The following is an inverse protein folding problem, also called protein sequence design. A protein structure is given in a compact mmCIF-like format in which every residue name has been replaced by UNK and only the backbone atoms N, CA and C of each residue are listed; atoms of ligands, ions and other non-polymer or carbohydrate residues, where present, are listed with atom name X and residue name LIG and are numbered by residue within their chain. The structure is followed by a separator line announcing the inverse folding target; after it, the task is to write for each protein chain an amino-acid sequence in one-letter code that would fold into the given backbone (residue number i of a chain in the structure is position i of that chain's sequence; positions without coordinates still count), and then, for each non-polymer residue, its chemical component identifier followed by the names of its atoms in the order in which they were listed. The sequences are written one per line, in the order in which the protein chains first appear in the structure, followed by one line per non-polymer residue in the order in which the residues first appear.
data_IF_897899457582
#
_entry.id   IF_897899457582
#
_cell.length_a   1.000
_cell.length_b   1.000
_cell.length_c   1.000
_cell.angle_alpha   90.00
_cell.angle_beta   90.00
_cell.angle_gamma   90.00
#
_symmetry.space_group_name_H-M   'P 1'
#
loop_
_entity.id
_entity.type
_entity.pdbx_description
1 polymer ?
#
# COMPACT_ATOMS: atom_id res chain seq x y z
N UNK A 1 10.19 21.81 1.25
CA UNK A 1 8.72 21.43 1.53
C UNK A 1 7.88 21.50 -0.39
N UNK A 2 7.38 22.75 -0.69
CA UNK A 2 7.22 23.19 -2.39
C UNK A 2 7.95 22.75 -3.61
N UNK A 3 9.06 22.42 -3.30
CA UNK A 3 10.05 21.47 -4.25
C UNK A 3 9.92 20.27 -3.86
N UNK A 4 9.46 19.39 -2.52
CA UNK A 4 9.18 17.99 -2.69
C UNK A 4 8.04 17.84 -3.11
N UNK A 5 7.07 18.71 -2.80
CA UNK A 5 5.84 18.57 -3.89
C UNK A 5 5.57 18.63 -4.97
N UNK A 6 6.26 19.62 -5.90
CA UNK A 6 6.50 19.51 -7.05
C UNK A 6 7.53 17.92 -7.72
N UNK A 7 8.49 17.80 -7.21
CA UNK A 7 9.45 16.79 -7.22
C UNK A 7 8.21 15.27 -7.26
N UNK A 8 7.42 15.14 -5.97
CA UNK A 8 6.47 14.03 -6.43
C UNK A 8 5.33 14.65 -7.50
N UNK A 9 5.08 15.69 -7.61
CA UNK A 9 3.88 15.73 -8.84
C UNK A 9 4.15 15.27 -9.92
N UNK A 10 6.05 15.30 -10.39
CA UNK A 10 6.25 15.01 -11.71
C UNK A 10 6.86 13.33 -11.78
N UNK A 11 6.99 12.83 -10.60
CA UNK A 11 6.94 11.33 -10.93
C UNK A 11 5.27 10.83 -11.15
N UNK A 12 5.49 10.12 -12.48
CA UNK A 12 3.93 9.42 -12.82
C UNK A 12 3.53 8.63 -12.02
N UNK A 13 3.78 8.45 -11.15
CA UNK A 13 3.70 6.77 -10.12
C UNK A 13 2.55 7.59 -9.02
N UNK A 14 3.51 8.18 -8.36
CA UNK A 14 3.16 9.31 -7.30
C UNK A 14 1.79 10.38 -7.58
N UNK A 15 2.34 10.96 -8.79
CA UNK A 15 0.52 11.69 -9.18
C UNK A 15 -0.19 10.73 -9.64
N UNK A 16 -0.32 9.26 -9.82
CA UNK A 16 -1.73 8.63 -9.96
C UNK A 16 -1.85 8.31 -8.65
N UNK A 17 -0.92 8.41 -7.94
CA UNK A 17 -1.56 7.78 -6.48
C UNK A 17 -2.27 9.01 -5.77
N UNK A 18 -1.68 10.14 -6.06
CA UNK A 18 -2.58 11.40 -5.50
C UNK A 18 -4.03 11.58 -6.42
N UNK A 19 -4.00 11.60 -7.54
CA UNK A 19 -5.03 11.42 -7.98
C UNK A 19 -6.02 10.25 -7.93
N UNK A 20 -6.13 9.53 -7.61
CA UNK A 20 -6.96 8.36 -6.96
C UNK A 20 -8.16 8.71 -5.88
N UNK A 21 -7.23 9.55 -5.24
CA UNK A 21 -7.62 9.54 -4.13
C UNK A 21 -9.29 10.49 -4.04
N UNK A 22 -9.35 11.66 -4.94
CA UNK A 22 -10.40 12.35 -5.62
C UNK A 22 -11.78 11.51 -6.07
N UNK A 23 -12.01 10.36 -6.64
CA UNK A 23 -12.79 9.24 -6.46
C UNK A 23 -13.89 9.02 -5.16
N UNK A 24 -12.42 8.62 -4.55
CA UNK A 24 -13.10 7.86 -3.30
C UNK A 24 -14.05 8.90 -2.51
N UNK A 25 -13.28 10.27 -2.37
CA UNK A 25 -13.71 11.64 -1.56
C UNK A 25 -15.35 11.68 -1.98
N UNK A 26 -14.98 11.68 -3.36
CA UNK A 26 -16.60 12.57 -4.58
C UNK A 26 -17.25 11.42 -3.85
N UNK A 27 -17.09 10.01 -4.14
CA UNK A 27 -18.00 8.68 -3.80
C UNK A 27 -18.65 9.25 -2.27
N UNK A 28 -17.84 8.88 -1.83
CA UNK A 28 -18.36 9.25 0.08
C UNK A 28 -19.51 10.57 0.59
N UNK A 29 -18.87 11.14 -0.86
CA UNK A 29 -19.76 12.31 -0.18
C UNK A 29 -20.86 12.52 -1.17
N UNK A 30 -21.08 12.18 -1.90
CA UNK A 30 -22.19 11.93 -3.17
C UNK A 30 -23.35 10.85 -2.42
N UNK A 31 -23.25 10.14 -1.78
CA UNK A 31 -24.32 9.21 -1.66
C UNK A 31 -25.80 9.91 -0.85
N UNK A 32 -24.67 10.36 0.38
CA UNK A 32 -25.63 11.62 1.18
C UNK A 32 -26.58 12.47 0.92
N UNK A 33 -25.58 13.42 -0.25
CA UNK A 33 -26.07 14.39 -1.13
C UNK A 33 -27.02 13.78 -2.14
N UNK A 34 -26.90 12.82 -2.89
CA UNK A 34 -28.06 11.85 -3.47
C UNK A 34 -29.55 11.38 -2.74
N UNK A 35 -29.04 10.96 -1.35
CA UNK A 35 -30.26 10.70 -0.56
C UNK A 35 -31.25 12.32 -0.22
N UNK A 36 -30.25 13.42 0.15
CA UNK A 36 -31.11 14.88 0.06
C UNK A 36 -31.91 15.49 -0.82
N UNK A 37 -31.30 14.75 -2.09
CA UNK A 37 -32.12 15.30 -2.95
C UNK A 37 -33.46 14.71 -3.22
N UNK A 38 -33.19 13.11 -3.19
CA UNK A 38 -34.32 12.85 -3.09
C UNK A 38 -35.81 13.10 -2.22
N UNK A 39 -35.18 13.03 -1.00
CA UNK A 39 -36.09 13.66 -0.20
C UNK A 39 -36.32 15.04 -0.25
N UNK A 40 -35.76 15.80 -0.65
CA UNK A 40 -35.88 17.41 -1.02
C UNK A 40 -36.55 17.55 -2.34
N UNK A 41 -36.85 17.02 -3.10
CA UNK A 41 -37.27 17.38 -4.37
C UNK A 41 -37.31 18.51 -5.31
N UNK A 42 -38.29 19.25 -4.04
CA UNK A 42 -38.40 20.77 -4.94
C UNK A 42 -36.72 21.73 -4.17
N UNK A 43 -35.52 21.50 -4.29
CA UNK A 43 -34.69 21.96 -3.69
C UNK A 43 -33.87 21.69 -5.23
N UNK A 44 -33.81 22.88 -5.88
CA UNK A 44 -32.87 22.69 -6.73
C UNK A 44 -31.25 22.60 -6.70
N UNK A 45 -31.06 23.29 -5.12
CA UNK A 45 -29.59 23.25 -4.90
C UNK A 45 -29.29 21.92 -4.34
N UNK A 46 -29.83 21.20 -4.09
CA UNK A 46 -29.48 19.78 -3.54
C UNK A 46 -29.52 19.13 -4.87
N UNK A 47 -30.02 18.97 -5.85
CA UNK A 47 -29.91 18.22 -6.83
C UNK A 47 -28.74 18.69 -7.60
N UNK A 48 -28.37 20.23 -8.09
CA UNK A 48 -27.26 20.63 -8.85
C UNK A 48 -25.82 19.97 -8.05
N UNK A 49 -26.08 20.31 -6.93
CA UNK A 49 -24.80 19.80 -5.84
C UNK A 49 -24.25 18.37 -6.21
N UNK A 50 -25.66 17.20 -6.49
CA UNK A 50 -25.44 15.51 -6.32
C UNK A 50 -25.17 15.73 -8.06
N UNK A 51 -26.07 16.58 -8.69
CA UNK A 51 -25.47 15.98 -10.44
C UNK A 51 -24.03 16.48 -10.41
N UNK A 52 -23.42 18.06 -9.67
CA UNK A 52 -22.19 17.84 -9.56
C UNK A 52 -20.95 17.00 -9.30
N UNK A 53 -21.20 16.51 -7.80
CA UNK A 53 -20.20 15.41 -7.02
C UNK A 53 -20.60 13.90 -8.44
N UNK A 54 -21.23 13.43 -8.69
CA UNK A 54 -21.14 12.35 -9.53
C UNK A 54 -20.54 12.66 -11.39
N UNK A 55 -21.27 13.57 -12.13
CA UNK A 55 -20.38 14.73 -12.81
C UNK A 55 -18.34 14.54 -12.56
N UNK A 56 -18.09 15.25 -11.55
CA UNK A 56 -17.27 15.33 -10.95
C UNK A 56 -16.18 13.77 -10.24
N UNK A 57 -16.71 13.11 -9.88
CA UNK A 57 -16.32 11.49 -9.80
C UNK A 57 -16.08 10.91 -11.05
N UNK A 58 -17.12 11.25 -12.29
CA UNK A 58 -16.60 10.87 -13.63
C UNK A 58 -15.33 11.06 -14.02
N UNK A 59 -15.38 12.56 -14.09
CA UNK A 59 -14.05 13.30 -14.62
C UNK A 59 -13.32 13.15 -13.77
N UNK A 60 -12.86 12.92 -12.42
CA UNK A 60 -11.76 12.04 -11.52
C UNK A 60 -11.32 10.97 -11.92
N UNK A 61 -12.30 10.00 -12.35
CA UNK A 61 -12.21 8.61 -13.10
C UNK A 61 -11.26 8.86 -14.42
N UNK A 62 -11.90 9.80 -14.79
CA UNK A 62 -11.12 9.78 -16.68
C UNK A 62 -9.90 9.94 -16.04
N UNK A 63 -9.75 11.35 -15.47
CA UNK A 63 -8.39 11.48 -15.15
C UNK A 63 -7.45 10.76 -14.57
N UNK A 64 -8.06 10.22 -14.08
CA UNK A 64 -6.79 8.86 -12.87
C UNK A 64 -6.73 7.57 -13.90
N UNK A 65 -7.09 7.45 -14.96
CA UNK A 65 -6.97 6.53 -16.13
C UNK A 65 -5.96 6.75 -16.46
N UNK A 66 -6.23 8.34 -17.55
CA UNK A 66 -5.59 9.04 -18.38
C UNK A 66 -3.41 8.87 -17.72
N UNK A 67 -3.63 8.87 -16.50
CA UNK A 67 -2.78 9.41 -15.01
C UNK A 67 -2.20 7.90 -15.54
N UNK A 68 -2.97 6.76 -15.35
CA UNK A 68 -2.39 5.31 -15.19
C UNK A 68 -1.74 5.16 -16.18
N UNK A 69 -2.14 5.39 -17.38
CA UNK A 69 -1.87 5.08 -18.33
C UNK A 69 -0.01 5.60 -18.80
N UNK A 70 -0.33 6.82 -18.68
CA UNK A 70 1.29 7.39 -18.31
C UNK A 70 2.36 6.70 -17.01
N UNK A 71 1.56 6.33 -16.27
CA UNK A 71 2.34 5.25 -15.47
C UNK A 71 2.85 3.86 -15.85
N UNK A 72 2.06 3.43 -16.53
CA UNK A 72 2.06 2.18 -16.98
C UNK A 72 3.11 1.86 -18.30
N UNK A 73 3.45 2.93 -18.99
CA UNK A 73 4.50 3.06 -19.52
C UNK A 73 5.81 3.36 -19.39
N UNK A 74 5.86 3.53 -17.97
CA UNK A 74 6.92 3.46 -16.52
C UNK A 74 7.15 2.22 -16.12
N UNK A 75 6.34 1.09 -16.27
CA UNK A 75 6.46 0.27 -15.91
C UNK A 75 7.15 -0.92 -16.43
N UNK A 76 8.36 -1.49 -16.08
CA UNK A 76 9.32 -2.04 -17.48
C UNK A 76 9.15 -3.61 -17.07
N UNK A 77 9.23 -3.67 -18.46
CA UNK A 77 9.06 -4.81 -18.91
C UNK A 77 9.08 -6.22 -18.38
N UNK A 78 9.68 -6.74 -17.35
CA UNK A 78 9.33 -7.51 -16.31
C UNK A 78 8.42 -7.23 -15.42
N UNK A 79 6.98 -7.14 -15.67
CA UNK A 79 6.18 -7.39 -14.86
C UNK A 79 5.81 -9.43 -14.13
N UNK A 80 5.43 -9.54 -13.19
CA UNK A 80 4.54 -11.05 -13.01
C UNK A 80 3.74 -11.07 -13.94
N UNK A 81 2.80 -11.95 -14.35
CA UNK A 81 1.73 -12.29 -14.87
C UNK A 81 0.54 -11.84 -13.70
N UNK A 82 1.06 -12.12 -12.18
CA UNK A 82 0.08 -11.63 -11.46
C UNK A 82 0.03 -10.08 -11.20
N UNK A 83 0.98 -9.74 -11.62
CA UNK A 83 0.94 -8.10 -10.82
C UNK A 83 0.17 -7.87 -12.61
N UNK A 84 0.38 -7.61 -13.66
CA UNK A 84 -0.24 -7.67 -14.76
C UNK A 84 -2.02 -7.77 -14.58
N UNK A 85 -2.20 -9.10 -14.27
CA UNK A 85 -3.30 -9.74 -14.62
C UNK A 85 -4.25 -8.44 -13.39
N UNK A 86 -3.48 -8.44 -11.87
CA UNK A 86 -3.87 -7.62 -10.90
C UNK A 86 -3.94 -5.76 -11.74
N UNK A 87 -2.84 -5.59 -12.51
CA UNK A 87 -3.53 -4.13 -12.97
C UNK A 87 -4.54 -3.93 -14.10
N UNK A 88 -4.66 -5.05 -14.92
CA UNK A 88 -5.56 -5.14 -15.85
C UNK A 88 -7.05 -5.23 -15.17
N UNK A 89 -7.18 -5.48 -14.14
CA UNK A 89 -8.58 -5.92 -13.20
C UNK A 89 -8.88 -4.48 -12.32
N UNK A 90 -7.60 -3.71 -12.08
CA UNK A 90 -7.89 -2.63 -10.92
C UNK A 90 -8.29 -1.22 -12.21
N UNK A 91 -7.39 -1.25 -13.74
CA UNK A 91 -7.98 -0.60 -14.39
C UNK A 91 -9.91 -0.70 -15.20
N UNK A 92 -9.72 -1.89 -15.12
CA UNK A 92 -10.74 -2.67 -15.55
C UNK A 92 -12.32 -1.97 -14.70
N UNK A 93 -11.83 -2.35 -13.29
CA UNK A 93 -13.09 -1.66 -12.38
C UNK A 93 -12.99 0.08 -12.58
N UNK A 94 -11.78 0.79 -12.46
CA UNK A 94 -11.68 2.12 -12.72
C UNK A 94 -12.44 2.49 -13.86
N UNK A 95 -12.79 1.84 -14.87
CA UNK A 95 -13.38 2.26 -16.16
C UNK A 95 -15.22 1.83 -16.09
N UNK A 96 -15.53 0.92 -15.17
CA UNK A 96 -16.96 0.71 -14.61
C UNK A 96 -17.32 1.23 -13.74
N UNK A 97 -16.66 2.19 -12.86
CA UNK A 97 -16.88 3.23 -12.29
C UNK A 97 -17.06 4.49 -12.96
N UNK A 98 -16.34 4.50 -13.82
CA UNK A 98 -16.44 5.84 -14.73
C UNK A 98 -18.03 6.33 -15.45
N UNK A 99 -18.10 4.49 -15.98
CA UNK A 99 -19.05 4.67 -16.75
C UNK A 99 -20.14 4.63 -15.60
N UNK A 100 -20.20 3.96 -14.14
CA UNK A 100 -21.82 4.00 -13.75
C UNK A 100 -21.99 5.13 -12.96
N UNK A 101 -20.56 6.36 -12.62
CA UNK A 101 -20.80 7.51 -12.20
C UNK A 101 -21.60 8.46 -12.89
N UNK A 102 -21.44 8.03 -14.72
CA UNK A 102 -21.99 8.86 -15.44
C UNK A 102 -23.28 8.40 -15.50
N UNK A 103 -23.52 7.29 -15.77
CA UNK A 103 -25.09 7.21 -15.97
C UNK A 103 -26.08 7.47 -14.16
N UNK A 104 -25.42 7.59 -12.74
CA UNK A 104 -25.77 8.32 -11.52
C UNK A 104 -26.15 9.58 -12.10
N UNK A 105 -25.15 10.30 -12.26
CA UNK A 105 -25.48 11.56 -12.86
C UNK A 105 -26.32 12.11 -13.75
N UNK A 106 -26.61 10.97 -15.27
CA UNK A 106 -27.59 11.04 -15.83
C UNK A 106 -28.99 10.81 -15.03
N UNK A 107 -29.15 9.70 -14.23
CA UNK A 107 -30.42 9.54 -14.15
C UNK A 107 -30.72 11.07 -13.07
N UNK A 108 -29.93 11.72 -12.29
CA UNK A 108 -29.85 13.11 -11.48
C UNK A 108 -30.48 13.87 -12.28
N UNK A 109 -29.91 14.22 -13.56
CA UNK A 109 -30.22 14.94 -13.89
C UNK A 109 -31.83 14.96 -14.71
N UNK A 110 -32.13 13.40 -15.33
CA UNK A 110 -33.36 13.40 -15.48
C UNK A 110 -34.85 13.54 -14.39
N UNK A 111 -34.03 13.21 -12.97
CA UNK A 111 -34.86 13.70 -12.01
C UNK A 111 -35.13 15.69 -11.61
N UNK A 112 -34.47 16.25 -12.38
CA UNK A 112 -34.88 17.46 -13.07
C UNK A 112 -36.24 17.83 -13.40
N UNK A 113 -36.73 16.94 -14.59
CA UNK A 113 -37.78 16.79 -14.86
C UNK A 113 -38.61 17.33 -14.00
N UNK A 114 -39.84 18.10 -14.56
CA UNK A 114 -41.43 18.48 -13.71
C UNK A 114 -41.90 17.42 -13.61
N UNK A 115 -42.27 16.47 -14.18
CA UNK A 115 -43.15 15.37 -14.00
C UNK A 115 -42.87 14.45 -12.41
N UNK A 116 -43.92 14.33 -11.82
CA UNK A 116 -43.49 13.90 -10.38
C UNK A 116 -43.25 12.41 -10.37
N UNK A 117 -43.78 11.54 -11.77
CA UNK A 117 -43.96 10.31 -11.22
C UNK A 117 -42.18 9.83 -12.21
N UNK A 118 -41.60 10.34 -12.93
CA UNK A 118 -40.58 10.65 -13.57
C UNK A 118 -39.13 11.14 -12.53
N UNK A 119 -39.40 11.96 -12.09
CA UNK A 119 -38.46 13.06 -11.18
C UNK A 119 -38.40 11.75 -10.07
N UNK A 120 -39.60 11.37 -9.19
CA UNK A 120 -39.28 9.98 -8.45
C UNK A 120 -38.32 9.22 -8.40
N UNK A 121 -39.02 8.58 -9.69
CA UNK A 121 -38.42 6.92 -10.61
C UNK A 121 -36.97 6.87 -10.31
N UNK A 122 -36.44 8.42 -11.71
CA UNK A 122 -35.24 8.62 -11.38
C UNK A 122 -34.07 9.14 -10.04
N UNK A 123 -34.58 10.19 -9.28
CA UNK A 123 -34.08 10.03 -8.23
C UNK A 123 -33.95 8.74 -7.30
N UNK A 124 -34.46 7.91 -7.05
CA UNK A 124 -34.73 6.33 -6.81
C UNK A 124 -33.73 5.47 -7.19
N UNK A 125 -33.49 5.73 -8.56
CA UNK A 125 -32.36 5.13 -9.53
C UNK A 125 -31.23 5.54 -9.39
N UNK A 126 -31.12 6.63 -9.25
CA UNK A 126 -29.91 7.57 -8.61
C UNK A 126 -29.41 7.32 -7.68
N UNK A 127 -30.29 7.49 -6.46
CA UNK A 127 -29.90 6.97 -4.90
C UNK A 127 -29.01 5.42 -4.94
N UNK A 128 -30.25 4.29 -5.70
CA UNK A 128 -29.58 2.83 -5.75
C UNK A 128 -28.21 3.08 -6.68
N UNK A 129 -27.79 3.49 -7.86
CA UNK A 129 -26.67 3.85 -8.60
C UNK A 129 -26.24 4.29 -7.53
N UNK A 130 -25.99 5.62 -6.90
CA UNK A 130 -24.87 5.87 -6.10
C UNK A 130 -24.33 5.18 -4.89
N UNK A 131 -25.07 4.11 -4.41
CA UNK A 131 -24.60 2.61 -3.63
C UNK A 131 -23.70 2.23 -4.10
N UNK A 132 -24.27 1.79 -5.36
CA UNK A 132 -23.24 0.84 -6.32
C UNK A 132 -22.16 0.84 -6.71
N UNK A 133 -22.03 2.24 -6.73
CA UNK A 133 -20.54 3.50 -7.62
C UNK A 133 -20.14 3.20 -6.58
N UNK A 134 -20.48 3.61 -5.30
CA UNK A 134 -19.58 3.31 -3.76
C UNK A 134 -18.84 2.08 -3.87
N UNK A 135 -19.71 1.29 -3.79
CA UNK A 135 -19.29 -0.07 -3.79
C UNK A 135 -17.92 -0.45 -4.65
N UNK A 136 -18.29 -0.39 -5.94
CA UNK A 136 -17.31 -0.54 -6.86
C UNK A 136 -15.91 0.64 -6.68
N UNK A 137 -16.38 1.73 -5.97
CA UNK A 137 -15.30 2.58 -5.90
C UNK A 137 -13.84 1.86 -4.90
N UNK A 138 -15.08 1.08 -3.63
CA UNK A 138 -14.21 1.22 -2.92
C UNK A 138 -13.62 -0.89 -3.39
N UNK A 139 -14.02 -1.42 -3.83
CA UNK A 139 -13.13 -2.51 -4.37
C UNK A 139 -11.64 -2.17 -5.70
N UNK A 140 -12.30 -1.07 -6.36
CA UNK A 140 -11.19 -0.46 -7.02
C UNK A 140 -10.20 0.17 -6.25
N UNK A 141 -10.48 0.38 -5.11
CA UNK A 141 -9.52 1.30 -4.14
C UNK A 141 -8.98 0.01 -3.79
N UNK A 142 -9.38 -1.05 -2.91
CA UNK A 142 -8.88 -2.12 -2.12
C UNK A 142 -7.74 -2.59 -3.58
N UNK A 143 -8.35 -3.35 -4.65
CA UNK A 143 -7.58 -3.57 -5.73
C UNK A 143 -5.84 -2.60 -5.88
N UNK A 144 -6.46 -1.16 -5.92
CA UNK A 144 -5.26 -0.55 -6.18
C UNK A 144 -4.34 -0.49 -5.10
N UNK A 145 -4.57 -0.63 -3.61
CA UNK A 145 -3.53 -0.89 -2.74
C UNK A 145 -3.12 -2.23 -2.90
N UNK A 146 -3.69 -3.24 -3.57
CA UNK A 146 -3.22 -4.71 -4.44
C UNK A 146 -1.67 -4.47 -4.70
N UNK A 147 -1.72 -3.96 -5.73
CA UNK A 147 -0.78 -3.55 -6.57
C UNK A 147 0.05 -2.55 -6.06
N UNK A 148 -0.11 -1.78 -5.04
CA UNK A 148 1.09 -1.19 -4.25
C UNK A 148 1.78 -2.01 -3.21
N UNK A 149 1.05 -2.47 -2.63
CA UNK A 149 1.58 -3.40 -1.03
C UNK A 149 1.72 -4.85 -1.48
N UNK A 150 1.21 -5.25 -2.24
CA UNK A 150 1.43 -6.60 -2.48
C UNK A 150 2.72 -6.81 -3.85
N UNK A 151 2.69 -5.64 -4.95
CA UNK A 151 3.36 -5.86 -6.20
C UNK A 151 3.99 -4.53 -6.24
N UNK A 152 4.38 -4.11 -5.26
CA UNK A 152 5.15 -2.80 -5.59
C UNK A 152 5.17 -1.60 -6.65
N UNK A 153 3.66 -1.79 -6.89
CA UNK A 153 3.68 -1.14 -8.06
C UNK A 153 2.92 0.64 -7.67
N UNK A 154 3.48 1.40 -8.07
CA UNK A 154 3.23 3.13 -7.39
C UNK A 154 4.05 3.74 -6.02
N UNK A 155 4.80 2.70 -5.31
CA UNK A 155 5.79 3.15 -4.57
C UNK A 155 6.80 3.95 -4.71
N UNK A 156 6.78 5.65 -4.97
CA UNK A 156 7.46 6.18 -5.76
C UNK A 156 9.07 6.29 -5.48
N UNK A 157 9.75 6.10 -7.02
CA UNK A 157 11.01 6.15 -6.45
C UNK A 157 11.45 7.56 -5.81
N UNK A 158 11.58 7.18 -4.48
CA UNK A 158 12.36 8.00 -3.84
C UNK A 158 14.03 7.94 -4.32
N UNK A 159 14.33 9.31 -4.61
CA UNK A 159 15.59 9.33 -5.13
C UNK A 159 16.42 9.98 -3.85
N UNK A 160 17.51 9.27 -3.60
CA UNK A 160 18.47 9.69 -3.05
C UNK A 160 19.98 9.61 -4.12
N UNK A 161 20.84 10.55 -4.41
CA UNK A 161 21.27 10.77 -5.50
C UNK A 161 22.77 10.29 -4.33
N UNK A 162 23.52 9.44 -4.65
CA UNK A 162 25.13 9.35 -4.31
C UNK A 162 26.49 8.24 -4.82
N UNK A 163 27.14 9.19 -5.35
CA UNK A 163 27.56 7.51 -6.36
C UNK A 163 28.79 6.55 -5.68
N UNK A 164 29.50 5.71 -6.52
CA UNK A 164 30.20 4.45 -5.92
C UNK A 164 30.24 3.46 -7.24
N UNK A 165 31.35 3.55 -7.72
CA UNK A 165 31.26 3.38 -9.07
C UNK A 165 32.35 2.05 -8.71
N UNK A 166 32.39 0.53 -8.81
CA UNK A 166 33.09 -0.58 -9.25
C UNK A 166 32.23 -1.56 -10.10
N UNK A 167 32.91 -1.76 -11.29
CA UNK A 167 34.07 -2.25 -11.52
C UNK A 167 34.53 -4.25 -11.61
N UNK A 168 34.47 -4.57 -13.12
CA UNK A 168 34.75 -5.85 -13.67
C UNK A 168 34.08 -6.64 -13.26
N UNK A 169 33.87 -8.20 -13.76
CA UNK A 169 34.88 -8.38 -15.30
C UNK A 169 34.23 -10.01 -15.27
N UNK A 170 34.72 -10.30 -17.00
CA UNK A 170 34.44 -11.71 -17.13
C UNK A 170 32.87 -12.80 -17.11
N UNK A 171 32.61 -12.98 -18.41
CA UNK A 171 33.05 -14.09 -19.02
C UNK A 171 31.92 -15.35 -19.12
N UNK A 172 31.13 -15.65 -19.81
CA UNK A 172 31.86 -16.52 -21.06
C UNK A 172 31.13 -17.66 -20.89
N UNK A 173 30.07 -18.30 -22.33
CA UNK A 173 30.09 -19.62 -21.95
C UNK A 173 28.59 -20.00 -22.23
N UNK A 174 27.79 -20.49 -23.55
CA UNK A 174 26.44 -21.16 -23.89
C UNK A 174 26.20 -22.63 -23.37
N UNK A 175 24.98 -22.73 -23.24
CA UNK A 175 24.86 -24.38 -23.28
C UNK A 175 23.34 -24.21 -23.30
N UNK A 176 22.65 -24.91 -23.81
CA UNK A 176 21.64 -25.22 -24.21
C UNK A 176 20.89 -26.69 -23.59
N UNK A 177 19.62 -26.99 -22.89
CA UNK A 177 18.98 -27.81 -22.43
C UNK A 177 17.77 -27.64 -21.96
N UNK A 178 16.88 -28.08 -21.80
CA UNK A 178 15.20 -28.09 -21.16
C UNK A 178 14.97 -28.96 -20.06
N UNK A 179 14.30 -28.34 -19.45
CA UNK A 179 13.82 -29.16 -18.19
C UNK A 179 12.68 -27.94 -17.51
N UNK A 180 11.70 -28.97 -17.37
CA UNK A 180 10.87 -28.49 -16.52
C UNK A 180 10.69 -28.01 -14.87
N UNK A 181 10.06 -27.21 -14.31
CA UNK A 181 9.37 -27.21 -13.13
C UNK A 181 10.27 -26.87 -11.79
N UNK A 182 10.57 -25.72 -11.30
CA UNK A 182 10.44 -25.38 -10.61
C UNK A 182 9.95 -24.06 -9.89
N UNK A 183 9.10 -23.67 -9.01
CA UNK A 183 8.55 -22.63 -8.22
C UNK A 183 9.38 -21.49 -8.10
N UNK A 184 10.35 -20.42 -8.63
CA UNK A 184 10.77 -19.71 -8.49
C UNK A 184 10.13 -18.26 -7.94
N UNK A 185 10.36 -18.38 -6.77
CA UNK A 185 9.91 -16.97 -6.16
C UNK A 185 10.63 -15.67 -6.95
N UNK A 186 9.79 -15.21 -7.27
CA UNK A 186 10.16 -14.01 -8.38
C UNK A 186 10.38 -12.78 -6.82
N UNK A 187 11.86 -12.76 -6.96
CA UNK A 187 12.21 -11.15 -6.74
C UNK A 187 11.72 -10.23 -6.59
N UNK A 188 11.38 -9.16 -5.29
CA UNK A 188 10.49 -7.86 -5.69
C UNK A 188 12.04 -6.66 -6.26
N UNK A 189 11.58 -5.63 -7.30
CA UNK A 189 12.51 -4.72 -7.41
C UNK A 189 13.69 -4.80 -6.39
N UNK A 190 14.92 -5.25 -7.35
CA UNK A 190 15.85 -4.96 -5.56
C UNK A 190 16.49 -3.43 -4.96
N UNK A 191 15.33 -2.69 -5.52
CA UNK A 191 15.63 -1.21 -4.30
C UNK A 191 14.52 -0.98 -3.56
N UNK A 192 13.40 -1.58 -3.45
CA UNK A 192 12.44 -1.32 -2.25
C UNK A 192 12.48 -2.99 -1.39
N UNK A 193 12.64 -2.65 -0.20
CA UNK A 193 12.52 -3.68 1.05
C UNK A 193 11.02 -3.99 1.58
N UNK A 194 10.48 -5.44 1.34
CA UNK A 194 9.41 -4.98 1.52
C UNK A 194 9.50 -6.13 3.08
N UNK A 195 8.60 -5.74 4.50
CA UNK A 195 8.96 -6.25 5.23
C UNK A 195 8.80 -7.89 5.50
N UNK A 196 7.09 -7.94 5.02
CA UNK A 196 6.63 -9.22 5.65
C UNK A 196 7.59 -9.98 4.35
N UNK A 197 7.84 -9.98 3.30
CA UNK A 197 8.33 -10.70 2.27
C UNK A 197 10.04 -11.43 2.55
N UNK A 198 10.79 -10.22 3.02
CA UNK A 198 12.40 -10.43 2.94
C UNK A 198 12.86 -9.90 4.78
N UNK A 199 12.33 -9.24 5.36
CA UNK A 199 12.39 -8.96 6.72
C UNK A 199 12.21 -9.81 7.34
N UNK A 200 10.81 -9.42 7.68
CA UNK A 200 10.14 -10.61 8.67
C UNK A 200 10.61 -12.19 8.85
N UNK A 201 10.97 -13.31 7.67
CA UNK A 201 11.29 -13.98 7.88
C UNK A 201 13.11 -14.18 8.51
N UNK A 202 13.45 -13.22 8.33
CA UNK A 202 15.05 -12.99 9.17
C UNK A 202 14.47 -12.87 10.49
N UNK A 203 13.80 -11.95 11.18
CA UNK A 203 13.21 -11.60 12.26
C UNK A 203 12.61 -12.67 12.91
N UNK A 204 11.99 -13.39 12.38
CA UNK A 204 11.35 -14.76 13.08
C UNK A 204 12.40 -15.62 13.19
N UNK A 205 13.26 -15.87 12.23
CA UNK A 205 14.52 -16.93 12.33
C UNK A 205 15.52 -16.46 13.14
N UNK A 206 16.00 -15.45 13.63
CA UNK A 206 17.12 -15.11 14.08
C UNK A 206 16.65 -13.68 15.43
N UNK A 207 15.58 -13.49 15.60
CA UNK A 207 15.56 -12.39 17.10
C UNK A 207 14.16 -12.93 17.69
N UNK A 208 13.21 -13.29 16.85
CA UNK A 208 11.85 -13.42 17.37
C UNK A 208 12.07 -14.77 18.83
N UNK A 209 13.19 -15.75 18.65
CA UNK A 209 13.30 -16.84 19.41
C UNK A 209 13.45 -16.09 21.09
N UNK A 210 14.13 -14.99 20.81
CA UNK A 210 14.59 -14.17 22.07
C UNK A 210 13.98 -12.83 22.48
N UNK A 211 13.71 -12.15 21.55
CA UNK A 211 13.16 -10.84 21.53
C UNK A 211 11.53 -11.35 21.66
N UNK A 212 10.80 -11.53 21.87
CA UNK A 212 9.12 -11.95 22.29
C UNK A 212 8.57 -11.31 23.51
N UNK A 213 7.41 -10.84 23.72
CA UNK A 213 6.53 -10.88 24.81
C UNK A 213 7.20 -11.50 26.38
N UNK A 214 7.53 -13.20 25.92
CA UNK A 214 7.74 -13.97 26.69
C UNK A 214 9.27 -14.12 27.71
N UNK A 215 10.20 -13.71 26.86
CA UNK A 215 11.56 -14.20 26.76
C UNK A 215 12.06 -12.35 27.31
N UNK A 216 11.44 -11.27 26.65
CA UNK A 216 11.94 -9.81 26.53
C UNK A 216 12.09 -9.35 28.19
N UNK A 217 11.96 -9.80 29.05
CA UNK A 217 12.58 -9.40 30.80
C UNK A 217 13.84 -9.66 30.43
N UNK A 218 14.29 -10.93 30.42
CA UNK A 218 15.77 -11.82 30.24
C UNK A 218 16.32 -11.59 28.98
N UNK A 219 16.50 -10.83 27.85
CA UNK A 219 16.77 -10.36 26.64
C UNK A 219 16.45 -9.10 26.37
N UNK A 220 17.53 -8.11 27.10
CA UNK A 220 17.11 -6.75 26.42
C UNK A 220 16.13 -5.74 26.91
N UNK A 221 14.99 -6.72 28.09
CA UNK A 221 13.64 -6.06 27.51
C UNK A 221 13.03 -5.50 26.68
N UNK A 222 13.52 -6.17 25.12
CA UNK A 222 12.76 -5.75 23.89
C UNK A 222 12.18 -6.75 23.46
N UNK A 223 11.36 -6.54 22.87
CA UNK A 223 9.92 -7.19 22.13
C UNK A 223 10.07 -6.57 20.54
N UNK A 224 10.55 -7.77 19.56
CA UNK A 224 10.47 -7.27 18.10
C UNK A 224 9.52 -7.71 17.39
N UNK A 225 8.06 -8.59 17.82
CA UNK A 225 7.31 -8.99 17.19
C UNK A 225 6.27 -7.74 16.84
N UNK A 226 6.42 -6.87 17.18
CA UNK A 226 5.78 -5.16 16.84
C UNK A 226 6.49 -4.09 16.69
N UNK A 227 5.92 -3.12 15.78
CA UNK A 227 6.86 -2.01 14.92
C UNK A 227 6.73 -0.83 16.59
N UNK A 228 5.55 -1.13 16.99
CA UNK A 228 5.40 0.04 18.34
C UNK A 228 6.75 -0.45 19.21
N UNK A 229 6.79 -1.52 19.94
CA UNK A 229 7.60 -2.20 20.42
C UNK A 229 9.22 -1.96 19.96
N UNK A 230 9.63 -1.98 18.82
CA UNK A 230 11.06 -1.73 18.36
C UNK A 230 11.16 -0.38 18.85
N UNK A 231 10.35 0.59 17.87
CA UNK A 231 10.39 1.95 18.54
C UNK A 231 10.56 2.43 19.73
N UNK A 232 9.99 1.74 20.17
CA UNK A 232 9.90 1.86 22.06
C UNK A 232 11.41 1.34 22.10
N UNK A 233 11.83 0.44 22.18
CA UNK A 233 13.25 0.14 22.56
C UNK A 233 13.20 -1.39 23.74
N UNK A 234 14.50 -1.41 23.96
CA UNK A 234 14.65 -2.28 25.18
C UNK A 234 15.43 -1.90 26.70
N UNK A 235 16.05 -2.16 27.21
CA UNK A 235 15.65 -1.69 28.80
C UNK A 235 17.13 -0.71 28.52
N UNK A 236 17.69 -0.54 27.38
CA UNK A 236 18.46 0.75 27.01
C UNK A 236 18.10 2.05 27.37
N UNK A 237 16.76 2.16 26.93
CA UNK A 237 16.07 3.32 26.64
C UNK A 237 15.54 3.83 25.77
N UNK A 238 16.87 3.32 24.55
CA UNK A 238 17.08 3.87 23.18
C UNK A 238 15.87 3.06 22.38
N UNK A 239 15.74 3.32 21.22
CA UNK A 239 14.99 2.83 20.23
C UNK A 239 15.75 1.54 19.07
N UNK A 240 15.38 0.48 19.15
CA UNK A 240 16.07 -0.23 18.34
C UNK A 240 16.07 0.15 16.98
N UNK A 241 14.84 0.53 16.26
CA UNK A 241 15.29 1.51 14.68
C UNK A 241 14.43 2.78 14.90
N UNK A 242 15.21 3.58 14.42
CA UNK A 242 14.62 4.90 13.95
C UNK A 242 14.29 5.18 12.29
N UNK A 243 13.18 4.96 11.62
CA UNK A 243 12.28 5.24 10.58
C UNK A 243 13.38 5.96 9.64
N UNK A 244 14.08 5.78 8.94
CA UNK A 244 14.87 7.13 7.71
C UNK A 244 16.32 7.07 8.54
N UNK A 245 16.75 6.22 10.21
CA UNK A 245 17.86 7.10 10.19
C UNK A 245 19.04 5.57 10.91
N UNK A 246 19.74 5.23 9.95
CA UNK A 246 20.80 4.11 10.06
C UNK A 246 21.30 4.17 11.31
N UNK A 247 21.79 5.65 12.16
CA UNK A 247 22.54 5.69 13.04
C UNK A 247 22.18 5.84 14.28
N UNK A 248 20.83 5.99 14.58
CA UNK A 248 19.91 6.21 15.31
C UNK A 248 19.31 5.62 16.32
N UNK A 249 19.36 4.13 15.82
CA UNK A 249 18.25 3.06 16.32
C UNK A 249 19.46 1.33 17.03
N UNK A 250 19.60 0.99 17.89
CA UNK A 250 20.44 -0.25 18.22
C UNK A 250 20.70 -1.13 17.15
N UNK A 251 19.67 -1.28 16.56
CA UNK A 251 19.52 -2.74 15.70
C UNK A 251 20.37 -3.18 14.41
N UNK A 252 20.90 -2.09 13.98
CA UNK A 252 22.22 -2.25 12.79
C UNK A 252 23.41 -2.07 13.68
N UNK A 253 23.63 -1.47 14.82
CA UNK A 253 24.66 -1.83 15.70
C UNK A 253 25.36 -3.03 15.98
N UNK A 254 24.00 -3.63 16.94
CA UNK A 254 23.79 -4.88 17.18
C UNK A 254 24.19 -5.76 16.50
N UNK A 255 23.31 -6.03 15.23
CA UNK A 255 23.66 -7.33 14.08
C UNK A 255 24.82 -6.48 13.45
N UNK A 256 25.30 -5.55 13.32
CA UNK A 256 27.00 -5.44 12.94
C UNK A 256 28.03 -6.00 13.55
N UNK A 257 27.56 -5.94 14.40
CA UNK A 257 28.76 -6.06 15.64
C UNK A 257 30.14 -5.28 15.90
N UNK A 258 29.38 -4.05 15.93
CA UNK A 258 29.94 -2.72 15.84
C UNK A 258 30.67 -2.42 17.76
N UNK A 259 29.51 -3.09 18.59
CA UNK A 259 30.06 -3.06 20.13
C UNK A 259 29.84 -4.58 20.30
N UNK A 260 30.83 -4.78 21.06
CA UNK A 260 31.31 -5.95 21.62
C UNK A 260 30.26 -6.44 22.96
N UNK A 261 29.52 -5.44 23.62
CA UNK A 261 28.30 -5.78 24.73
C UNK A 261 27.14 -5.92 23.89
N UNK A 262 26.79 -5.71 22.68
CA UNK A 262 25.74 -5.60 22.02
C UNK A 262 25.40 -6.61 20.86
N UNK A 263 26.03 -7.26 20.67
CA UNK A 263 26.08 -8.37 19.33
C UNK A 263 25.65 -9.32 19.44
N UNK A 264 24.29 -9.12 18.63
CA UNK A 264 23.07 -9.94 18.22
C UNK A 264 22.53 -10.99 16.82
N UNK A 265 22.39 -11.71 16.67
CA UNK A 265 22.40 -12.81 17.65
C UNK A 265 23.52 -13.25 18.39
N UNK A 266 23.55 -13.33 19.64
CA UNK A 266 24.88 -14.19 20.64
C UNK A 266 25.38 -15.60 19.79
N UNK A 267 26.86 -15.36 19.74
CA UNK A 267 27.43 -16.51 19.28
C UNK A 267 26.94 -17.90 19.62
N UNK A 268 26.40 -17.74 21.03
CA UNK A 268 26.16 -19.55 21.33
C UNK A 268 24.38 -19.66 20.62
N UNK A 269 24.12 -18.54 19.63
CA UNK A 269 22.40 -17.97 19.24
C UNK A 269 22.50 -18.63 17.76
N UNK A 270 23.40 -18.80 16.91
CA UNK A 270 23.55 -18.43 15.89
C UNK A 270 24.37 -17.64 15.04
N UNK A 271 25.25 -16.71 16.42
CA UNK A 271 26.09 -15.60 15.51
C UNK A 271 25.45 -14.37 14.58
N UNK A 272 26.48 -13.81 14.13
CA UNK A 272 25.84 -12.52 13.24
C UNK A 272 25.61 -13.35 11.97
N UNK A 273 24.53 -12.17 11.67
CA UNK A 273 23.71 -12.23 10.63
C UNK A 273 24.52 -12.14 9.57
N UNK A 274 24.60 -12.98 7.93
CA UNK A 274 24.93 -12.75 6.95
C UNK A 274 25.36 -11.35 6.62
N UNK A 275 25.82 -10.96 5.66
CA UNK A 275 26.66 -9.41 5.09
C UNK A 275 25.43 -9.12 4.01
N UNK A 276 24.41 -10.22 3.65
CA UNK A 276 23.38 -9.60 2.70
C UNK A 276 21.84 -9.62 3.43
N UNK A 277 21.70 -10.12 4.61
CA UNK A 277 21.17 -9.83 5.68
C UNK A 277 20.59 -8.66 6.45
N UNK A 278 22.09 -8.24 6.54
CA UNK A 278 22.11 -7.09 7.52
C UNK A 278 22.11 -6.02 6.46
N UNK A 279 22.48 -6.22 5.21
CA UNK A 279 22.32 -5.35 4.10
C UNK A 279 20.82 -4.97 3.80
N UNK A 280 19.85 -5.69 4.21
CA UNK A 280 18.66 -5.88 3.78
C UNK A 280 18.03 -5.28 4.76
N UNK A 281 18.38 -5.32 6.02
CA UNK A 281 17.61 -4.65 7.15
C UNK A 281 17.86 -3.04 7.58
N UNK A 282 19.13 -3.27 6.98
CA UNK A 282 19.74 -1.62 6.41
C UNK A 282 18.74 -0.83 5.55
N UNK A 283 18.82 -1.27 4.19
CA UNK A 283 17.64 -0.53 3.48
C UNK A 283 16.56 -0.93 3.75
N UNK A 284 15.68 -1.66 4.94
CA UNK A 284 14.70 -1.39 4.91
C UNK A 284 14.47 -0.16 6.15
N UNK A 285 15.78 -0.07 6.89
CA UNK A 285 15.45 0.82 8.14
C UNK A 285 15.56 2.40 7.32
N UNK A 286 16.53 2.49 6.09
CA UNK A 286 16.87 3.40 5.33
C UNK A 286 15.78 4.05 4.54
N UNK A 287 14.66 3.18 4.56
CA UNK A 287 13.45 3.21 3.52
C UNK A 287 11.83 3.60 4.43
N UNK A 288 12.12 3.81 5.32
CA UNK A 288 11.59 4.19 6.74
C UNK A 288 11.15 3.37 7.74
N UNK A 289 11.71 2.07 7.46
CA UNK A 289 10.67 0.65 8.12
C UNK A 289 9.87 0.58 8.46
N UNK A 290 9.06 0.54 7.06
CA UNK A 290 7.40 0.29 6.68
C UNK A 290 7.34 -1.13 7.29
N UNK A 291 6.07 -0.90 8.39
CA UNK A 291 5.70 -2.32 8.60
C UNK A 291 4.21 -2.45 8.43
N UNK A 292 4.08 -3.46 7.62
CA UNK A 292 2.99 -3.42 7.04
C UNK A 292 1.80 -5.02 7.66
N UNK A 293 1.15 -5.69 8.40
CA UNK A 293 0.73 -6.35 8.68
C UNK A 293 -0.68 -6.44 7.66
N UNK A 294 -0.92 -7.48 7.19
CA UNK A 294 -1.37 -7.89 5.90
C UNK A 294 -2.98 -7.87 6.62
N UNK A 295 -4.14 -6.83 6.14
CA UNK A 295 -5.25 -6.76 6.69
C UNK A 295 -6.28 -8.17 7.05
N UNK A 296 -5.32 -9.23 6.83
CA UNK A 296 -6.17 -10.44 6.54
C UNK A 296 -5.89 -11.02 8.17
N UNK A 297 -4.79 -10.84 8.91
CA UNK A 297 -4.46 -11.62 10.23
C UNK A 297 -4.69 -10.71 11.54
N UNK A 298 -6.22 -9.61 11.41
CA UNK A 298 -7.14 -9.41 12.60
C UNK A 298 -8.22 -10.31 12.81
N UNK A 299 -8.36 -11.10 12.53
CA UNK A 299 -9.35 -12.04 12.98
C UNK A 299 -9.35 -13.11 13.57
N UNK A 300 -8.64 -13.36 14.81
CA UNK A 300 -8.32 -14.51 15.73
C UNK A 300 -8.33 -14.54 16.75
N UNK A 301 -7.98 -13.17 18.08
CA UNK A 301 -7.60 -12.86 18.67
C UNK A 301 -8.80 -12.11 19.57
N UNK A 302 -10.16 -12.28 19.61
CA UNK A 302 -11.46 -12.20 20.37
C UNK A 302 -12.10 -13.27 20.28
N UNK A 303 -11.31 -14.54 20.91
CA UNK A 303 -12.18 -15.67 20.88
C UNK A 303 -11.63 -16.36 22.47
N UNK A 304 -11.80 -15.73 23.35
CA UNK A 304 -11.09 -16.45 24.75
C UNK A 304 -11.72 -15.41 25.46
N UNK A 305 -12.79 -14.87 25.79
CA UNK A 305 -13.88 -14.47 26.92
C UNK A 305 -15.12 -15.02 26.74
N UNK A 306 -15.10 -16.38 27.55
CA UNK A 306 -16.28 -16.82 27.99
C UNK A 306 -15.86 -18.72 28.75
N UNK A 307 -15.46 -18.73 29.63
CA UNK A 307 -15.75 -19.63 30.68
C UNK A 307 -14.77 -19.25 31.64
N UNK A 308 -15.31 -19.16 33.08
CA UNK A 308 -15.32 -19.50 33.99
C UNK A 308 -16.04 -18.75 35.35
N UNK A 309 -17.30 -19.24 35.48
CA UNK A 309 -18.35 -19.37 36.15
C UNK A 309 -18.86 -20.37 37.03
#
# INVERSE_FOLDING_TARGET
MLDDMLSAWNDPSMRHAMIVHFPVVLSVLGVPVAAVSLFMPRSRWARGVAIGLFAGLAASCLMAARSGEGAEGSLGANMTQQAADALEKHEELGKNVFVAAGGVALLLLIACVPKPAVRNTAATLGLLGSLGVAGWVATTAHHGGVLVYEHGLGAGRSGGGGGGGSGGSGGGGGGEGGGQGSGGLVAADPRVVFFEREVRPIFEDRCWGCHNPVRAERNGKLDMTSIANILKGGGTGNPAVVPGRLDAGELLIAISYEDEFMQMPPLKSGGKLPDEQIALIRRWVEEGAVWTVPAGERRWEAATDEEDG
#
